data_IF_959443935824
#
_entry.id   IF_959443935824
#
_cell.length_a   1.000
_cell.length_b   1.000
_cell.length_c   1.000
_cell.angle_alpha   90.00
_cell.angle_beta   90.00
_cell.angle_gamma   90.00
#
_symmetry.space_group_name_H-M   'P 1'
#
loop_
_entity.id
_entity.type
_entity.pdbx_description
1 polymer ?
#
# COMPACT_ATOMS: atom_id res chain seq x y z
N UNK A 1 -9.86 2.76 19.03
CA UNK A 1 -8.98 3.88 19.60
C UNK A 1 -7.78 4.11 19.14
N UNK A 2 -6.62 3.24 18.20
CA UNK A 2 -5.74 3.29 17.91
C UNK A 2 -5.28 4.34 16.95
N UNK A 3 -6.50 4.61 16.04
CA UNK A 3 -6.31 5.41 15.06
C UNK A 3 -6.55 6.86 15.42
N UNK A 4 -7.13 6.95 16.34
CA UNK A 4 -7.36 9.11 16.97
C UNK A 4 -5.91 8.90 17.62
N UNK A 5 -5.37 8.69 18.10
CA UNK A 5 -4.32 8.69 18.75
C UNK A 5 -2.71 9.26 17.60
N UNK A 6 -2.70 7.99 16.67
CA UNK A 6 -2.07 8.03 15.26
C UNK A 6 -2.04 9.59 14.88
N UNK A 7 -3.47 9.77 14.68
CA UNK A 7 -4.29 10.76 13.85
C UNK A 7 -4.07 12.35 14.79
N UNK A 8 -3.73 12.48 16.03
CA UNK A 8 -3.22 13.44 16.88
C UNK A 8 -1.39 13.63 16.20
N UNK A 9 -0.96 12.41 16.15
CA UNK A 9 0.47 12.41 16.12
C UNK A 9 1.13 12.92 14.61
N UNK A 10 0.29 12.77 13.27
CA UNK A 10 -0.02 12.89 12.12
C UNK A 10 0.89 11.53 11.50
N UNK A 11 0.61 10.93 12.22
CA UNK A 11 1.37 9.28 11.70
C UNK A 11 -0.34 8.57 10.86
N UNK A 12 -0.11 8.63 9.15
CA UNK A 12 -0.74 8.07 8.89
C UNK A 12 -1.05 9.21 7.22
N UNK A 13 -0.80 10.50 7.80
CA UNK A 13 -0.63 11.68 6.79
C UNK A 13 0.05 11.47 5.55
N UNK A 14 0.42 12.04 4.25
CA UNK A 14 0.95 12.27 3.16
C UNK A 14 2.19 13.33 3.73
N UNK A 15 3.35 12.89 3.15
CA UNK A 15 4.22 13.93 3.14
C UNK A 15 4.30 15.27 2.59
N UNK A 16 4.43 16.13 3.08
CA UNK A 16 4.48 17.08 1.90
C UNK A 16 4.40 17.15 0.54
N UNK A 17 5.99 16.91 0.16
CA UNK A 17 6.14 16.55 -1.34
C UNK A 17 5.43 15.81 -1.79
N UNK A 18 5.14 14.80 -1.57
CA UNK A 18 4.12 14.17 -2.02
C UNK A 18 3.01 14.38 -2.04
N UNK A 19 2.36 15.15 -1.29
CA UNK A 19 0.72 15.82 -1.45
C UNK A 19 1.23 16.93 -2.23
N UNK A 20 2.05 17.61 -2.58
CA UNK A 20 2.44 18.89 -3.59
C UNK A 20 2.62 17.79 -4.89
N UNK A 21 2.94 16.56 -5.41
CA UNK A 21 3.30 15.75 -6.41
C UNK A 21 1.70 15.31 -6.83
N UNK A 22 1.26 14.85 -5.74
CA UNK A 22 -0.21 14.72 -6.52
C UNK A 22 -1.60 15.72 -6.42
N UNK A 23 -1.19 16.33 -5.64
CA UNK A 23 -2.01 17.61 -6.29
C UNK A 23 -1.89 18.61 -7.57
N UNK A 24 -0.15 18.44 -8.22
CA UNK A 24 -0.37 18.48 -9.37
C UNK A 24 -0.98 17.74 -10.40
N UNK A 25 -0.67 16.39 -10.27
CA UNK A 25 -1.87 15.69 -11.05
C UNK A 25 -3.37 15.59 -11.27
N UNK A 26 -4.00 16.22 -10.57
CA UNK A 26 -5.59 16.22 -9.94
C UNK A 26 -5.90 15.34 -9.33
N UNK A 27 -6.06 15.44 -7.93
CA UNK A 27 -6.19 14.79 -6.92
C UNK A 27 -8.42 14.26 -7.14
N UNK A 28 -8.53 12.91 -7.42
CA UNK A 28 -9.68 12.53 -7.67
C UNK A 28 -10.35 11.91 -6.49
N UNK A 29 -9.46 11.21 -6.01
CA UNK A 29 -9.53 10.93 -4.07
C UNK A 29 -8.17 11.42 -3.45
N UNK A 30 -9.03 11.43 -2.08
CA UNK A 30 -7.38 11.60 -1.24
C UNK A 30 -8.02 10.81 0.01
N UNK A 31 -7.54 10.20 0.75
CA UNK A 31 -7.93 9.41 1.66
C UNK A 31 -6.36 9.50 2.90
N UNK A 32 -6.82 9.70 4.08
CA UNK A 32 -5.33 10.16 4.91
C UNK A 32 -5.56 9.46 6.09
N UNK A 33 -4.61 9.12 6.79
CA UNK A 33 -4.95 8.51 8.23
C UNK A 33 -6.02 6.99 8.23
N UNK A 34 -5.65 6.27 6.54
CA UNK A 34 -6.45 5.19 6.09
C UNK A 34 -6.40 3.83 6.95
N UNK A 35 -7.30 3.30 8.07
CA UNK A 35 -6.77 2.06 8.82
C UNK A 35 -5.72 0.84 7.60
N UNK A 36 -5.03 0.18 7.98
CA UNK A 36 -4.56 -0.90 6.95
C UNK A 36 -4.34 -2.33 7.58
N UNK A 37 -5.17 -3.13 7.51
CA UNK A 37 -4.76 -4.19 7.12
C UNK A 37 -3.60 -5.19 6.93
N UNK A 38 -2.15 -5.58 7.71
CA UNK A 38 -1.22 -6.01 6.90
C UNK A 38 -1.66 -7.79 7.32
N UNK A 39 -1.62 -8.75 6.56
CA UNK A 39 -1.36 -10.32 6.45
C UNK A 39 -0.39 -11.03 5.96
N UNK A 40 0.69 -11.32 6.71
CA UNK A 40 1.93 -11.84 6.17
C UNK A 40 1.56 -13.76 6.80
N UNK A 41 1.77 -14.58 5.52
CA UNK A 41 2.02 -16.07 6.15
C UNK A 41 2.90 -16.20 5.03
N UNK A 42 4.07 -16.85 5.78
CA UNK A 42 5.49 -17.64 5.13
C UNK A 42 6.84 -17.51 5.81
N UNK A 43 7.75 -17.50 4.78
CA UNK A 43 9.45 -17.60 5.03
C UNK A 43 9.93 -16.25 4.91
N UNK A 44 10.76 -15.54 5.61
CA UNK A 44 11.80 -14.63 4.79
C UNK A 44 12.69 -14.58 5.22
N UNK A 45 14.32 -14.47 5.23
CA UNK A 45 14.78 -13.91 5.92
C UNK A 45 14.84 -13.32 7.23
N UNK A 46 15.24 -14.28 8.56
CA UNK A 46 15.01 -13.21 9.41
C UNK A 46 13.35 -13.67 10.41
N UNK A 47 12.38 -13.85 9.50
CA UNK A 47 11.36 -14.09 9.74
C UNK A 47 10.44 -15.27 9.52
N UNK A 48 9.94 -16.01 9.97
CA UNK A 48 9.14 -16.76 9.54
C UNK A 48 7.80 -16.56 10.65
N UNK A 49 6.39 -16.97 10.14
CA UNK A 49 5.19 -16.84 10.71
C UNK A 49 3.99 -17.94 9.91
N UNK A 50 3.30 -18.14 10.58
CA UNK A 50 2.34 -19.04 10.02
C UNK A 50 1.03 -18.14 9.98
N UNK A 51 1.06 -16.95 10.08
CA UNK A 51 0.07 -16.11 10.18
C UNK A 51 0.55 -14.81 11.38
N UNK A 52 1.01 -13.89 10.26
CA UNK A 52 1.08 -12.96 11.58
C UNK A 52 0.03 -11.19 10.60
N UNK A 53 -0.96 -10.86 11.83
CA UNK A 53 -2.02 -10.03 11.13
C UNK A 53 -1.18 -8.63 12.10
N UNK A 54 -1.24 -7.38 11.18
CA UNK A 54 -0.55 -6.15 11.79
C UNK A 54 -1.58 -5.02 11.50
N UNK A 55 -1.72 -4.10 12.58
CA UNK A 55 -2.62 -2.86 11.95
C UNK A 55 -1.65 -1.53 11.97
N UNK A 56 -1.88 -1.17 10.43
CA UNK A 56 -0.92 -0.05 10.57
C UNK A 56 -1.92 1.20 9.81
N UNK A 57 -1.32 2.67 9.70
CA UNK A 57 -2.37 3.38 8.86
C UNK A 57 -1.72 3.82 7.67
N UNK A 58 -2.15 4.61 6.64
CA UNK A 58 -1.47 4.83 5.35
C UNK A 58 -2.57 6.18 5.08
N UNK A 59 -2.38 6.22 3.64
CA UNK A 59 -2.76 6.95 3.21
C UNK A 59 -2.88 6.46 1.79
N UNK A 60 -3.97 6.67 0.47
CA UNK A 60 -4.45 6.25 -0.71
C UNK A 60 -5.03 7.54 -1.34
N UNK A 61 -4.70 7.74 -2.46
CA UNK A 61 -4.48 9.07 -3.45
C UNK A 61 -4.47 8.30 -4.68
N UNK A 62 -5.81 8.84 -5.30
CA UNK A 62 -6.27 8.59 -6.89
C UNK A 62 -6.13 9.75 -7.23
N UNK A 63 -5.30 10.08 -8.21
CA UNK A 63 -5.11 11.08 -9.14
C UNK A 63 -5.75 10.87 -10.75
N UNK A 64 -5.87 11.50 -11.75
CA UNK A 64 -5.48 11.69 -12.99
C UNK A 64 -4.60 10.69 -13.58
N UNK A 65 -3.51 10.75 -12.83
CA UNK A 65 -2.46 9.74 -13.89
C UNK A 65 -1.85 8.69 -13.11
N UNK A 66 -2.13 7.91 -11.80
CA UNK A 66 -1.89 7.14 -11.02
C UNK A 66 -2.56 6.95 -9.73
N UNK A 67 -2.63 5.56 -9.34
CA UNK A 67 -2.61 5.40 -7.78
C UNK A 67 -1.72 5.53 -7.02
N UNK A 68 -1.53 5.57 -5.65
CA UNK A 68 -0.73 6.48 -4.82
C UNK A 68 -1.05 5.43 -3.79
N UNK A 69 -0.31 4.75 -3.01
CA UNK A 69 -0.71 4.32 -1.38
C UNK A 69 0.87 3.91 -0.74
N UNK A 70 0.35 4.72 0.80
CA UNK A 70 1.69 5.03 1.62
C UNK A 70 1.44 3.86 2.86
N UNK A 71 2.18 3.20 3.56
CA UNK A 71 2.23 2.39 4.55
C UNK A 71 3.18 3.38 5.62
N UNK A 72 2.64 4.15 6.45
CA UNK A 72 3.20 4.76 7.92
C UNK A 72 3.61 3.62 9.08
N UNK A 73 4.51 3.45 9.12
CA UNK A 73 4.76 2.75 10.43
C UNK A 73 5.66 3.55 11.86
N UNK A 74 5.57 5.01 11.52
CA UNK A 74 6.49 5.80 12.27
C UNK A 74 6.03 7.20 11.76
N UNK A 75 6.14 8.25 12.29
CA UNK A 75 5.66 9.65 12.04
C UNK A 75 6.65 10.29 11.03
N UNK A 76 5.92 10.80 9.97
CA UNK A 76 6.54 11.64 8.94
C UNK A 76 7.84 10.35 7.76
N UNK A 77 7.68 8.95 8.41
CA UNK A 77 7.98 7.95 7.18
C UNK A 77 6.83 7.05 6.68
N UNK A 78 6.45 7.71 5.39
CA UNK A 78 5.60 6.82 5.03
C UNK A 78 6.16 6.51 3.64
N UNK A 79 6.50 4.86 3.98
CA UNK A 79 6.58 3.89 2.34
C UNK A 79 5.93 4.19 1.64
N UNK A 80 6.24 3.83 0.23
CA UNK A 80 5.05 3.98 -0.96
C UNK A 80 4.88 2.51 -1.10
N UNK A 81 3.75 1.88 -0.81
CA UNK A 81 3.31 0.53 -0.80
C UNK A 81 2.33 0.14 -2.86
N UNK A 82 1.91 1.65 -3.49
CA UNK A 82 1.19 1.17 -4.87
C UNK A 82 2.02 2.95 -4.96
N UNK A 83 3.04 3.00 -5.91
CA UNK A 83 2.88 3.93 -6.87
C UNK A 83 3.08 3.66 -8.26
N UNK A 84 1.86 3.50 -8.56
CA UNK A 84 1.44 2.98 -10.00
C UNK A 84 0.42 4.02 -11.24
N UNK A 85 1.15 4.31 -12.35
CA UNK A 85 0.55 5.22 -13.30
C UNK A 85 -0.56 4.23 -13.88
N UNK A 86 -1.66 4.77 -14.40
CA UNK A 86 -2.99 4.02 -14.87
C UNK A 86 -2.29 3.71 -16.20
N UNK A 87 -1.59 4.46 -17.02
CA UNK A 87 -1.26 3.96 -18.37
C UNK A 87 0.26 3.00 -18.53
N UNK A 88 0.81 2.40 -17.22
CA UNK A 88 1.80 1.80 -17.05
C UNK A 88 2.06 0.70 -17.17
N UNK A 89 2.95 -0.57 -17.67
CA UNK A 89 2.61 -1.91 -17.99
C UNK A 89 2.01 -2.35 -16.50
N UNK A 90 1.02 -3.57 -16.89
CA UNK A 90 -0.04 -3.97 -15.86
C UNK A 90 1.08 -5.41 -15.83
N UNK A 91 1.65 -5.36 -15.14
CA UNK A 91 2.66 -6.94 -14.75
C UNK A 91 3.58 -6.52 -14.18
N UNK A 92 3.77 -8.00 -13.35
CA UNK A 92 4.69 -7.94 -12.27
C UNK A 92 4.47 -8.66 -10.70
N UNK A 93 5.05 -8.39 -10.10
CA UNK A 93 5.16 -9.34 -8.89
C UNK A 93 4.17 -8.92 -7.45
N UNK A 94 3.28 -7.71 -7.88
CA UNK A 94 2.62 -7.41 -6.98
C UNK A 94 0.89 -7.01 -7.72
N UNK A 95 -0.07 -7.46 -7.07
CA UNK A 95 -1.61 -7.28 -7.53
C UNK A 95 -2.21 -6.28 -6.74
N UNK A 96 -2.95 -5.41 -7.02
CA UNK A 96 -3.75 -4.46 -6.32
C UNK A 96 -5.14 -4.25 -6.99
N UNK A 97 -6.20 -4.33 -6.28
CA UNK A 97 -7.48 -3.94 -6.81
C UNK A 97 -8.28 -2.98 -5.87
N UNK A 98 -8.76 -2.34 -6.60
CA UNK A 98 -9.44 -1.37 -5.89
C UNK A 98 -11.18 -1.52 -6.00
N UNK A 99 -11.64 -1.75 -4.77
CA UNK A 99 -13.06 -2.00 -4.53
C UNK A 99 -13.99 -0.97 -3.79
N UNK A 100 -15.37 -1.02 -3.45
CA UNK A 100 -15.77 0.08 -2.67
C UNK A 100 -15.97 -0.38 -1.33
N UNK A 101 -14.98 -1.33 -0.66
CA UNK A 101 -14.03 -1.61 0.82
C UNK A 101 -13.02 -0.74 0.54
N UNK A 102 -12.24 -0.41 -0.32
CA UNK A 102 -10.82 0.28 -0.47
C UNK A 102 -9.70 -0.29 -1.22
N UNK A 103 -8.64 -0.16 -1.18
CA UNK A 103 -7.31 -0.86 -1.62
C UNK A 103 -7.39 -2.41 -1.38
N UNK A 104 -7.18 -3.10 -2.11
CA UNK A 104 -6.60 -4.61 -1.29
C UNK A 104 -5.09 -4.80 -2.52
N UNK A 105 -4.15 -4.95 -2.04
CA UNK A 105 -3.16 -5.57 -2.38
C UNK A 105 -2.38 -7.56 -2.30
N UNK A 106 -2.20 -7.69 -2.94
CA UNK A 106 -1.32 -9.30 -2.74
C UNK A 106 -0.22 -9.19 -3.47
N UNK A 107 0.71 -9.91 -2.83
CA UNK A 107 2.38 -10.26 -3.04
C UNK A 107 2.71 -11.29 -2.81
N UNK A 108 2.93 -12.31 -4.16
CA UNK A 108 3.80 -13.51 -4.12
C UNK A 108 5.17 -12.89 -3.56
N UNK A 109 5.35 -13.48 -2.27
CA UNK A 109 6.76 -13.56 -1.75
C UNK A 109 7.86 -14.19 -2.68
N UNK A 110 7.46 -15.11 -3.40
CA UNK A 110 8.89 -15.90 -4.12
C UNK A 110 9.14 -15.19 -5.32
N UNK A 111 7.89 -14.97 -5.80
CA UNK A 111 8.18 -14.00 -7.34
C UNK A 111 9.04 -12.93 -7.14
N UNK A 112 8.87 -12.40 -5.85
CA UNK A 112 9.66 -10.66 -5.85
C UNK A 112 10.98 -11.48 -5.28
N UNK A 113 11.27 -12.06 -4.41
CA UNK A 113 12.71 -12.66 -4.13
C UNK A 113 12.67 -14.02 -3.89
N UNK A 114 13.45 -15.52 -4.44
CA UNK A 114 13.50 -16.27 -4.22
C UNK A 114 13.72 -16.89 -3.01
N UNK A 115 14.75 -16.27 -1.87
CA UNK A 115 14.60 -16.37 -0.80
C UNK A 115 13.52 -17.06 0.23
N UNK A 116 12.49 -15.74 -0.59
CA UNK A 116 11.50 -15.72 0.34
C UNK A 116 9.97 -16.64 -0.02
N UNK A 117 9.27 -17.17 1.25
CA UNK A 117 8.04 -17.94 0.31
C UNK A 117 6.82 -17.60 1.15
N UNK A 118 5.55 -17.82 0.70
CA UNK A 118 4.36 -17.34 1.45
C UNK A 118 3.68 -16.24 0.61
N UNK A 119 2.67 -15.52 1.16
CA UNK A 119 2.10 -14.54 0.80
C UNK A 119 1.55 -13.16 1.65
N UNK A 120 1.79 -12.01 1.31
CA UNK A 120 2.06 -10.55 1.50
C UNK A 120 0.23 -10.15 1.22
N UNK A 121 -0.12 -9.48 1.61
CA UNK A 121 -1.59 -8.88 1.52
C UNK A 121 -1.60 -7.65 2.66
N UNK A 122 -1.79 -5.91 1.90
CA UNK A 122 -2.39 -5.27 2.58
C UNK A 122 -3.50 -4.81 2.03
N UNK A 123 -4.90 -4.60 3.48
CA UNK A 123 -5.90 -3.99 3.14
C UNK A 123 -6.11 -2.74 3.55
N UNK A 124 -6.29 -1.74 2.91
CA UNK A 124 -6.60 -0.31 3.04
C UNK A 124 -8.06 -0.16 2.99
N UNK A 125 -8.49 0.32 3.88
CA UNK A 125 -9.98 0.01 4.41
C UNK A 125 -10.52 1.77 4.34
N UNK A 126 -10.47 1.83 3.07
CA UNK A 126 -11.22 3.38 2.82
C UNK A 126 -12.40 3.24 1.76
N UNK A 127 -13.54 3.67 2.54
CA UNK A 127 -14.98 3.63 1.35
C UNK A 127 -14.87 4.44 -0.08
N UNK A 128 -14.94 3.58 -0.81
CA UNK A 128 -14.61 4.24 -2.37
C UNK A 128 -16.22 4.00 -2.64
N UNK A 129 -16.75 5.13 -3.17
CA UNK A 129 -18.21 5.11 -3.87
C UNK A 129 -18.40 4.67 -5.56
N UNK A 130 -19.32 4.11 -5.87
CA UNK A 130 -19.71 3.23 -7.14
C UNK A 130 -19.14 4.52 -8.05
N UNK A 131 -19.79 5.72 -7.78
CA UNK A 131 -19.22 6.56 -8.81
C UNK A 131 -18.02 6.77 -9.10
N UNK A 132 -16.90 6.78 -8.49
CA UNK A 132 -16.19 6.89 -7.96
C UNK A 132 -15.05 5.86 -8.91
N UNK A 133 -15.56 4.56 -8.56
CA UNK A 133 -14.70 3.37 -9.05
C UNK A 133 -15.16 3.22 -10.44
N UNK A 134 -16.43 3.72 -11.01
CA UNK A 134 -17.10 3.66 -12.20
C UNK A 134 -16.06 4.43 -13.52
N UNK A 135 -15.54 5.53 -12.57
CA UNK A 135 -14.73 6.71 -13.14
C UNK A 135 -13.52 6.72 -13.46
N UNK A 136 -12.96 5.40 -12.71
CA UNK A 136 -11.27 5.23 -12.92
C UNK A 136 -11.26 4.25 -14.23
N UNK A 137 -9.95 4.88 -14.62
CA UNK A 137 -9.61 4.09 -15.82
C UNK A 137 -9.59 2.58 -15.89
N UNK A 138 -9.43 1.92 -14.87
CA UNK A 138 -9.38 0.68 -14.38
C UNK A 138 -9.43 0.70 -12.90
N UNK A 139 -9.98 -0.95 -12.42
CA UNK A 139 -9.69 -1.21 -10.72
C UNK A 139 -8.76 -2.44 -10.58
N UNK A 140 -8.35 -3.27 -11.74
CA UNK A 140 -6.89 -3.84 -11.12
C UNK A 140 -5.61 -3.75 -11.76
N UNK A 141 -4.54 -3.36 -11.21
CA UNK A 141 -3.22 -3.09 -11.20
C UNK A 141 -2.16 -4.38 -11.08
N UNK A 142 -1.38 -4.07 -11.81
CA UNK A 142 0.15 -4.83 -11.10
C UNK A 142 1.51 -4.19 -11.71
N UNK A 143 2.72 -4.60 -11.02
CA UNK A 143 3.83 -3.96 -10.59
C UNK A 143 4.89 -4.18 -10.05
N UNK A 144 5.99 -4.22 -10.69
CA UNK A 144 6.70 -5.31 -9.69
C UNK A 144 7.29 -4.32 -8.56
N UNK A 145 7.82 -4.52 -7.48
CA UNK A 145 8.60 -4.01 -6.10
C UNK A 145 9.64 -4.80 -5.93
N UNK A 146 10.82 -4.26 -5.44
CA UNK A 146 12.32 -4.66 -5.10
C UNK A 146 12.03 -5.56 -3.63
N UNK A 147 12.75 -6.78 -3.63
CA UNK A 147 12.87 -7.35 -2.27
C UNK A 147 12.76 -6.52 -1.21
N UNK A 148 13.19 -5.57 -1.24
CA UNK A 148 13.57 -4.63 0.08
C UNK A 148 11.58 -4.41 0.51
N UNK A 149 10.86 -4.54 -0.67
CA UNK A 149 9.64 -4.11 -0.20
C UNK A 149 8.68 -5.04 0.99
N UNK A 150 9.07 -6.20 0.88
CA UNK A 150 8.72 -7.41 1.16
C UNK A 150 8.83 -7.04 2.95
N UNK A 151 10.71 -7.25 3.29
CA UNK A 151 11.22 -6.44 4.24
C UNK A 151 10.53 -5.38 5.10
N UNK A 152 10.40 -4.23 4.49
CA UNK A 152 9.82 -2.71 5.32
C UNK A 152 7.97 -2.98 5.12
N UNK A 153 7.86 -4.19 4.40
CA UNK A 153 6.18 -4.32 4.99
C UNK A 153 5.64 -5.00 6.05
N UNK A 154 7.07 -6.11 6.81
CA UNK A 154 6.87 -7.17 7.50
C UNK A 154 7.30 -6.49 9.04
N UNK A 155 8.47 -5.30 8.63
CA UNK A 155 9.14 -4.82 10.00
C UNK A 155 10.47 -5.42 10.64
N UNK A 156 11.36 -6.12 9.01
CA UNK A 156 12.56 -6.47 9.20
C UNK A 156 13.66 -6.09 8.44
N UNK A 157 14.79 -6.01 8.61
CA UNK A 157 15.67 -4.99 7.89
C UNK A 157 16.18 -6.25 7.04
N UNK A 158 16.30 -5.42 5.99
CA UNK A 158 16.78 -5.68 4.58
C UNK A 158 18.40 -5.76 4.14
N UNK A 159 18.84 -7.10 4.06
CA UNK A 159 19.97 -7.10 4.05
C UNK A 159 20.37 -7.70 2.61
N UNK A 160 20.78 -7.07 1.51
CA UNK A 160 20.64 -7.49 0.25
C UNK A 160 21.43 -9.28 -0.34
#
# INVERSE_FOLDING_TARGET
MAVFLRKLFRIGGLPAELRAEVAAEGIIHLAEYVPVTRRFSGKIPGKRANGDIASYVGSLVLTNERVLATLSSVPKLAGRTVDQRWDAPQAGTVTAELSETGLFIEVDLHAVDSRCEGQLSLHYKESLPDELLMRLPRRSLAFDVPPEYVFRAVGVPYHP
#
